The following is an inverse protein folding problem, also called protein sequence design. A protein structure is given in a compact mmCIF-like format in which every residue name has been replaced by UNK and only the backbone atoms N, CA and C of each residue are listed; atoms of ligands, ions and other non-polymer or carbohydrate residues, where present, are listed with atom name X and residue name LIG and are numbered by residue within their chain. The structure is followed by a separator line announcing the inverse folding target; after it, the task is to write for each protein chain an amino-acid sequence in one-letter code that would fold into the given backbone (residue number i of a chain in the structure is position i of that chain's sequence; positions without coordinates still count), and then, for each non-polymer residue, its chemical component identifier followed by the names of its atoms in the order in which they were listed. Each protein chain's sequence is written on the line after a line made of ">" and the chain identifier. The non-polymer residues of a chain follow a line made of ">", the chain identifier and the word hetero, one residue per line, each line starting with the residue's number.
data_IF_512153609869
#
_entry.id   IF_512153609869
#
_cell.length_a   1.000
_cell.length_b   1.000
_cell.length_c   1.000
_cell.angle_alpha   90.00
_cell.angle_beta   90.00
_cell.angle_gamma   90.00
#
_symmetry.space_group_name_H-M   'P 1'
#
loop_
_entity.id
_entity.type
_entity.pdbx_description
1 polymer ?
#
# COMPACT_ATOMS: atom_id res chain seq x y z
N UNK A 1 -13.65 -14.94 24.71
CA UNK A 1 -12.59 -14.86 25.69
C UNK A 1 -11.65 -14.04 25.68
N UNK A 2 -10.78 -12.95 26.74
CA UNK A 2 -10.41 -11.99 26.31
C UNK A 2 -8.83 -12.84 26.86
N UNK A 3 -8.19 -12.16 25.54
CA UNK A 3 -6.89 -13.07 25.23
C UNK A 3 -6.06 -11.70 26.29
N UNK A 4 -5.53 -12.67 27.26
CA UNK A 4 -4.21 -12.24 28.34
C UNK A 4 -3.12 -11.84 27.40
N UNK A 5 -2.96 -10.71 26.72
CA UNK A 5 -2.01 -10.25 25.97
C UNK A 5 -0.73 -10.68 27.49
N UNK A 6 -0.41 -11.44 27.46
CA UNK A 6 0.96 -11.43 28.16
C UNK A 6 1.87 -10.05 28.29
N UNK A 7 1.00 -9.22 29.09
CA UNK A 7 1.99 -7.78 29.54
C UNK A 7 3.18 -7.75 30.36
N UNK A 8 4.25 -9.10 29.66
CA UNK A 8 4.83 -9.16 30.18
C UNK A 8 6.09 -8.10 29.36
N UNK A 9 6.72 -8.11 30.64
CA UNK A 9 8.14 -5.89 30.78
C UNK A 9 8.93 -6.43 29.49
N UNK A 10 9.32 -7.20 28.61
CA UNK A 10 9.94 -7.70 27.75
C UNK A 10 9.27 -6.94 26.12
N UNK A 11 9.84 -6.06 25.59
CA UNK A 11 10.36 -5.69 24.04
C UNK A 11 9.85 -7.10 23.23
N UNK A 12 8.51 -6.71 22.72
CA UNK A 12 8.39 -7.70 21.33
C UNK A 12 9.54 -7.38 20.23
N UNK A 13 9.76 -5.96 19.81
CA UNK A 13 10.53 -5.38 19.15
C UNK A 13 11.25 -4.46 19.35
N UNK A 14 12.41 -4.11 18.53
CA UNK A 14 13.14 -2.78 18.65
C UNK A 14 13.22 -2.04 17.49
N UNK A 15 14.23 -1.12 17.14
CA UNK A 15 14.48 -0.59 16.16
C UNK A 15 16.35 -0.61 15.78
N UNK A 16 16.87 -1.47 15.33
CA UNK A 16 18.13 -1.44 14.84
C UNK A 16 18.70 -0.60 13.72
N UNK A 17 19.34 0.67 14.03
CA UNK A 17 20.13 1.18 13.22
C UNK A 17 21.27 0.93 13.00
N UNK A 18 21.62 0.47 11.84
CA UNK A 18 23.08 0.68 11.43
C UNK A 18 23.64 1.49 10.85
N UNK A 19 25.04 2.13 11.20
CA UNK A 19 26.11 3.24 11.14
C UNK A 19 26.32 3.01 9.71
N UNK A 20 26.28 2.45 8.61
CA UNK A 20 26.66 1.94 7.36
C UNK A 20 25.53 0.70 6.73
N UNK A 21 24.78 1.60 5.73
CA UNK A 21 23.34 0.02 5.28
C UNK A 21 24.25 -0.97 4.56
N UNK A 22 25.33 -0.47 3.67
CA UNK A 22 26.16 -1.13 3.08
C UNK A 22 26.74 -2.28 3.78
N UNK A 23 27.88 -2.00 4.55
CA UNK A 23 28.31 -2.95 5.50
C UNK A 23 27.61 -4.00 6.33
N UNK A 24 26.52 -3.43 7.20
CA UNK A 24 25.86 -4.04 7.45
C UNK A 24 26.28 -4.94 9.03
N UNK A 25 27.20 -4.01 9.33
CA UNK A 25 27.90 -4.90 10.79
C UNK A 25 27.48 -4.15 12.16
N UNK A 26 27.83 -3.31 12.66
CA UNK A 26 27.65 -2.37 13.52
C UNK A 26 26.36 -1.00 13.23
N UNK A 27 25.74 -0.91 14.59
CA UNK A 27 25.11 0.43 14.87
C UNK A 27 24.66 0.70 16.39
N UNK A 28 23.14 0.88 16.66
CA UNK A 28 22.51 1.09 17.32
C UNK A 28 21.00 0.44 17.92
N UNK A 29 21.03 0.11 19.01
CA UNK A 29 19.52 -0.30 19.23
C UNK A 29 18.90 0.16 19.70
N UNK A 30 17.55 0.80 19.64
CA UNK A 30 16.72 0.95 20.18
C UNK A 30 15.36 0.74 20.65
N UNK A 31 15.37 0.27 21.77
CA UNK A 31 14.37 -0.42 22.86
C UNK A 31 13.07 0.50 22.88
N UNK A 32 11.81 -0.19 22.79
CA UNK A 32 10.90 0.85 23.08
C UNK A 32 10.44 1.40 24.81
N UNK A 33 11.31 0.92 25.76
CA UNK A 33 11.31 1.47 26.61
C UNK A 33 12.61 2.69 27.07
N UNK A 34 13.08 2.91 25.84
CA UNK A 34 13.88 4.65 25.78
C UNK A 34 15.38 4.28 26.09
N UNK A 35 15.69 3.00 26.18
CA UNK A 35 16.89 2.21 26.79
C UNK A 35 17.78 2.84 24.61
N UNK A 36 18.87 3.11 24.83
CA UNK A 36 20.08 2.83 23.78
C UNK A 36 21.02 2.62 23.73
N UNK A 37 21.51 1.15 23.02
CA UNK A 37 22.45 0.60 23.15
C UNK A 37 23.55 0.55 21.76
N UNK A 38 24.76 0.79 21.81
CA UNK A 38 26.07 0.38 20.11
C UNK A 38 25.99 -1.32 20.41
N UNK A 39 26.11 -1.66 19.56
CA UNK A 39 26.05 -2.84 18.91
C UNK A 39 27.53 -2.91 18.17
N UNK A 40 28.46 -3.82 17.88
CA UNK A 40 29.62 -3.81 17.34
C UNK A 40 29.15 -4.78 16.18
N UNK A 41 28.48 -5.79 16.27
CA UNK A 41 28.19 -7.20 15.41
C UNK A 41 26.57 -7.62 15.33
N UNK A 42 26.11 -8.10 14.85
CA UNK A 42 24.77 -8.62 14.52
C UNK A 42 24.87 -8.99 15.44
N UNK A 43 25.67 -10.02 15.77
CA UNK A 43 25.68 -11.05 16.76
C UNK A 43 25.47 -11.34 18.07
N UNK A 44 25.13 -9.67 18.28
CA UNK A 44 24.98 -9.13 19.87
C UNK A 44 24.03 -8.51 20.30
N UNK A 45 22.93 -8.70 18.75
CA UNK A 45 21.85 -8.65 19.41
C UNK A 45 20.62 -9.60 20.01
N UNK A 46 19.65 -9.08 20.84
CA UNK A 46 19.03 -9.98 21.77
C UNK A 46 17.85 -10.52 20.58
N UNK A 47 18.10 -12.09 21.06
CA UNK A 47 17.63 -13.26 19.81
C UNK A 47 16.21 -13.44 20.60
N UNK A 48 15.71 -12.94 21.73
CA UNK A 48 14.42 -12.89 21.93
C UNK A 48 13.55 -11.47 21.44
N UNK A 49 14.40 -10.05 20.92
CA UNK A 49 13.46 -9.37 20.21
C UNK A 49 13.88 -9.44 19.07
N UNK A 50 12.07 -9.07 18.30
CA UNK A 50 12.67 -8.56 17.18
C UNK A 50 12.83 -7.16 16.08
N UNK A 51 14.54 -6.99 15.56
CA UNK A 51 14.73 -5.85 15.19
C UNK A 51 14.31 -5.89 13.95
N UNK A 52 13.59 -4.35 13.51
CA UNK A 52 13.54 -3.60 12.37
C UNK A 52 14.53 -2.81 12.41
N UNK A 53 14.98 -2.88 11.32
CA UNK A 53 16.46 -2.39 10.49
C UNK A 53 16.22 -1.16 9.69
N UNK A 54 17.41 0.02 9.38
CA UNK A 54 16.87 0.66 8.31
C UNK A 54 17.88 0.02 7.12
N UNK A 55 17.52 -1.55 7.30
CA UNK A 55 18.28 -1.53 5.70
C UNK A 55 17.11 -2.40 4.79
N UNK A 56 17.43 -2.83 3.52
CA UNK A 56 16.44 -3.25 2.79
C UNK A 56 16.45 -4.67 3.11
N UNK A 57 15.22 -5.55 2.23
CA UNK A 57 14.99 -7.22 2.16
C UNK A 57 15.79 -7.88 1.67
N UNK A 58 16.92 -7.41 0.74
CA UNK A 58 17.87 -7.66 0.21
C UNK A 58 19.14 -7.60 0.65
N UNK A 59 19.41 -6.81 1.88
CA UNK A 59 21.04 -6.60 2.17
C UNK A 59 20.83 -8.22 3.43
N UNK A 60 21.92 -8.54 2.89
CA UNK A 60 22.68 -9.62 3.61
C UNK A 60 22.31 -9.86 5.21
N UNK A 61 22.10 -8.88 6.47
CA UNK A 61 21.94 -8.87 7.33
C UNK A 61 20.62 -10.03 7.46
N UNK A 62 19.73 -9.15 6.92
CA UNK A 62 18.37 -9.29 6.99
C UNK A 62 17.99 -10.55 6.65
N UNK A 63 18.80 -11.30 5.50
CA UNK A 63 18.43 -12.66 5.00
C UNK A 63 18.83 -13.39 5.78
N UNK A 64 20.47 -13.09 6.70
CA UNK A 64 21.15 -14.44 7.51
C UNK A 64 20.27 -14.26 9.03
N UNK A 65 19.86 -13.41 9.67
CA UNK A 65 19.24 -13.43 11.14
C UNK A 65 17.82 -13.35 11.08
N UNK A 66 17.16 -14.32 11.32
CA UNK A 66 15.88 -14.50 11.46
C UNK A 66 15.24 -13.44 12.36
N UNK A 67 15.72 -12.71 13.29
CA UNK A 67 14.85 -11.65 13.81
C UNK A 67 15.17 -10.56 13.33
N UNK A 68 15.73 -10.40 12.35
CA UNK A 68 15.77 -9.12 11.91
C UNK A 68 14.93 -8.76 11.10
N UNK A 69 14.86 -7.26 10.59
CA UNK A 69 13.51 -7.11 9.59
C UNK A 69 13.82 -5.88 8.67
N UNK A 70 13.62 -5.72 7.31
CA UNK A 70 13.38 -4.51 6.93
C UNK A 70 13.12 -3.41 7.36
N UNK A 71 13.44 -2.49 7.29
CA UNK A 71 12.94 -1.06 7.36
C UNK A 71 11.55 -1.10 7.12
N UNK A 72 10.49 -1.26 5.82
CA UNK A 72 9.61 -1.26 5.75
C UNK A 72 8.43 -2.43 6.11
N UNK A 73 9.12 -3.55 7.04
CA UNK A 73 8.46 -4.45 7.25
C UNK A 73 6.84 -4.45 7.91
N UNK A 74 6.71 -3.42 8.49
CA UNK A 74 4.96 -2.75 8.90
C UNK A 74 3.88 -2.05 7.71
N UNK A 75 5.09 -2.18 6.79
CA UNK A 75 4.17 -1.22 5.79
C UNK A 75 4.28 0.52 5.24
N UNK A 76 4.61 0.58 6.20
CA UNK A 76 5.85 1.74 6.31
C UNK A 76 7.32 1.68 6.84
N UNK A 77 8.19 2.38 6.27
CA UNK A 77 9.77 2.64 6.58
C UNK A 77 9.83 3.40 7.77
N UNK A 78 11.24 2.99 8.51
CA UNK A 78 11.19 3.62 9.66
C UNK A 78 11.27 5.30 9.44
N UNK A 79 12.04 5.60 8.38
CA UNK A 79 11.88 7.17 7.75
C UNK A 79 10.51 7.66 7.92
N UNK A 80 9.70 7.28 6.78
CA UNK A 80 8.04 7.23 7.02
C UNK A 80 7.76 7.69 8.07
N UNK A 81 7.68 6.27 8.84
CA UNK A 81 7.32 6.56 10.47
C UNK A 81 7.39 7.53 10.83
N UNK A 82 8.52 7.83 11.10
CA UNK A 82 9.56 8.83 11.76
C UNK A 82 8.84 10.61 11.25
N UNK A 83 8.74 10.90 9.76
CA UNK A 83 8.25 12.28 8.85
C UNK A 83 6.96 12.18 9.40
N UNK A 84 6.12 11.12 9.51
CA UNK A 84 4.34 10.74 9.80
C UNK A 84 3.76 11.57 10.72
N UNK A 85 5.08 10.96 11.95
CA UNK A 85 5.00 11.80 13.45
C UNK A 85 5.51 13.19 13.71
N UNK A 86 6.33 13.75 12.69
CA UNK A 86 7.09 15.20 12.85
C UNK A 86 8.47 14.86 13.62
N UNK A 87 8.71 14.01 13.37
CA UNK A 87 10.52 13.68 13.97
C UNK A 87 11.45 13.96 12.86
N UNK A 88 12.11 14.17 13.48
CA UNK A 88 13.19 14.31 12.54
C UNK A 88 14.04 13.31 11.93
N UNK A 89 14.48 13.57 10.37
CA UNK A 89 14.92 12.47 9.50
C UNK A 89 16.51 13.11 9.35
N UNK A 90 17.22 12.43 9.33
CA UNK A 90 19.10 13.07 8.92
C UNK A 90 18.83 13.35 7.56
N UNK A 91 19.75 13.93 6.61
CA UNK A 91 19.87 13.55 5.35
C UNK A 91 20.66 12.56 4.45
N UNK A 92 21.12 11.75 5.49
CA UNK A 92 21.41 9.93 5.36
C UNK A 92 20.30 9.12 5.84
N UNK A 93 18.79 9.71 5.79
CA UNK A 93 18.20 8.92 6.21
C UNK A 93 17.84 8.09 7.86
N UNK A 94 19.09 8.41 8.51
CA UNK A 94 19.37 8.14 9.65
C UNK A 94 18.30 8.48 11.09
N UNK A 95 17.73 7.89 11.95
CA UNK A 95 16.97 8.70 12.80
C UNK A 95 18.07 9.19 13.69
N UNK A 96 17.97 10.39 14.47
CA UNK A 96 18.39 10.82 15.73
C UNK A 96 18.30 9.96 16.64
N UNK A 97 18.62 9.88 17.83
CA UNK A 97 18.84 8.70 19.11
C UNK A 97 16.83 8.88 19.49
N UNK A 98 16.65 10.66 19.70
CA UNK A 98 14.93 10.09 20.38
C UNK A 98 14.16 9.93 19.46
N UNK A 99 14.57 10.59 18.20
CA UNK A 99 13.44 9.81 17.23
C UNK A 99 13.15 8.26 17.13
N UNK A 100 14.42 8.08 16.95
CA UNK A 100 14.83 6.00 16.66
C UNK A 100 14.23 5.57 17.64
N UNK A 101 14.23 6.24 19.25
CA UNK A 101 13.42 5.54 20.22
C UNK A 101 12.10 5.47 20.22
N UNK A 102 11.87 7.01 19.57
CA UNK A 102 10.04 7.04 19.60
C UNK A 102 9.61 5.84 18.46
N UNK A 103 10.69 5.98 17.48
CA UNK A 103 9.99 4.89 16.15
C UNK A 103 9.99 3.61 17.16
N UNK A 104 11.25 2.78 18.02
CA UNK A 104 10.97 1.91 18.20
C UNK A 104 9.56 1.33 19.02
N UNK A 105 8.98 2.46 19.71
CA UNK A 105 7.90 2.13 20.81
C UNK A 105 6.80 1.97 19.70
N UNK A 106 7.06 3.40 18.56
CA UNK A 106 5.71 2.83 17.61
C UNK A 106 5.63 1.41 17.36
N UNK A 107 7.13 0.36 17.03
CA UNK A 107 7.04 -0.45 16.47
C UNK A 107 6.86 -1.47 16.89
N UNK A 108 7.19 -1.34 18.51
CA UNK A 108 6.58 -2.43 19.28
C UNK A 108 4.86 -2.24 19.29
N UNK A 109 4.72 -1.17 19.82
CA UNK A 109 3.11 -1.20 20.02
C UNK A 109 2.50 -2.05 18.58
N UNK A 110 2.82 -1.43 17.27
CA UNK A 110 2.60 -2.33 16.13
C UNK A 110 1.85 -3.16 16.43
N UNK A 111 3.10 -4.41 16.45
CA UNK A 111 3.48 -5.74 16.82
C UNK A 111 2.67 -6.45 17.44
N UNK A 112 2.20 -5.97 19.15
CA UNK A 112 1.36 -6.01 20.15
C UNK A 112 -0.45 -5.89 19.68
N UNK A 113 -0.27 -4.69 18.84
CA UNK A 113 -1.70 -4.71 18.21
C UNK A 113 -2.08 -5.67 16.73
N UNK A 114 -1.13 -6.49 16.11
CA UNK A 114 -0.83 -7.59 15.40
C UNK A 114 -1.33 -8.65 16.38
N UNK A 115 -0.16 -8.92 16.73
CA UNK A 115 -0.51 -9.99 18.02
C UNK A 115 -2.24 -10.13 18.80
N UNK A 116 -2.76 -9.22 19.15
CA UNK A 116 -4.22 -9.07 19.57
C UNK A 116 -5.17 -9.35 18.66
N UNK A 117 -4.27 -9.10 17.19
CA UNK A 117 -5.51 -9.52 16.11
C UNK A 117 -5.10 -10.52 15.81
N UNK A 118 -4.03 -11.25 15.70
CA UNK A 118 -3.64 -12.39 14.63
C UNK A 118 -2.74 -13.56 15.40
N UNK A 119 -2.36 -13.27 16.61
CA UNK A 119 -1.58 -14.34 17.88
C UNK A 119 -2.20 -15.02 18.58
N UNK A 120 -3.18 -15.85 18.32
CA UNK A 120 -3.82 -16.95 18.86
C UNK A 120 -3.60 -17.19 20.32
N UNK A 121 -3.91 -16.42 21.22
CA UNK A 121 -3.01 -16.76 22.75
C UNK A 121 -1.47 -16.27 23.33
N UNK A 122 -0.65 -16.12 22.47
CA UNK A 122 0.57 -14.73 22.59
C UNK A 122 1.33 -14.40 22.12
N UNK A 123 1.62 -13.09 22.18
CA UNK A 123 2.03 -12.27 21.42
C UNK A 123 4.02 -12.46 21.29
N UNK A 124 3.83 -12.99 22.12
CA UNK A 124 6.03 -12.88 22.00
C UNK A 124 5.59 -14.52 21.02
N UNK A 125 5.16 -15.67 20.74
CA UNK A 125 5.09 -16.44 20.25
C UNK A 125 4.47 -16.78 18.91
N UNK A 126 3.08 -15.47 18.65
CA UNK A 126 3.09 -14.74 17.48
C UNK A 126 4.28 -14.20 16.53
N UNK A 127 4.59 -13.03 17.29
CA UNK A 127 5.99 -11.90 16.48
C UNK A 127 7.01 -13.17 16.51
N UNK A 128 7.57 -14.14 17.16
CA UNK A 128 8.90 -14.87 16.54
C UNK A 128 8.83 -15.84 16.11
N UNK A 129 6.80 -16.10 15.37
CA UNK A 129 6.49 -16.98 14.51
C UNK A 129 6.65 -16.44 12.80
N UNK A 130 6.68 -14.86 13.09
CA UNK A 130 6.47 -14.23 11.75
C UNK A 130 7.88 -14.77 10.53
N UNK A 131 7.63 -14.82 9.26
CA UNK A 131 8.74 -15.41 8.68
C UNK A 131 8.71 -14.29 7.17
N UNK A 132 7.76 -13.92 6.91
CA UNK A 132 7.73 -12.47 5.56
C UNK A 132 8.87 -11.98 5.79
N UNK A 133 9.28 -11.31 4.72
CA UNK A 133 9.72 -9.87 4.71
C UNK A 133 9.10 -8.59 4.88
N UNK A 134 7.64 -8.82 5.02
CA UNK A 134 6.77 -7.85 5.54
C UNK A 134 5.96 -8.38 6.36
N UNK A 135 5.55 -7.68 6.97
CA UNK A 135 4.18 -8.08 7.92
C UNK A 135 2.97 -8.68 7.31
N UNK A 136 2.42 -8.27 6.40
CA UNK A 136 1.69 -8.53 5.28
C UNK A 136 1.29 -9.69 4.43
N UNK A 137 2.80 -9.87 4.54
CA UNK A 137 2.87 -11.62 3.77
C UNK A 137 2.46 -12.99 4.80
N UNK A 138 3.06 -12.13 6.19
CA UNK A 138 2.26 -13.50 7.55
C UNK A 138 0.66 -13.29 7.79
N UNK A 139 0.39 -12.04 7.73
CA UNK A 139 -1.18 -11.85 7.63
C UNK A 139 -2.24 -12.50 6.78
N UNK A 140 -1.24 -12.63 5.85
CA UNK A 140 -1.93 -12.87 4.32
C UNK A 140 -1.80 -14.32 4.29
N UNK A 141 -1.43 -14.66 5.27
CA UNK A 141 -1.15 -16.86 4.99
C UNK A 141 -2.57 -16.91 5.79
N UNK A 142 -3.10 -16.60 6.77
CA UNK A 142 -4.39 -16.79 7.67
C UNK A 142 -5.73 -16.16 6.98
N UNK A 143 -5.18 -15.39 6.00
CA UNK A 143 -6.65 -14.49 5.24
C UNK A 143 -6.64 -15.35 4.12
N UNK A 144 -8.49 -15.08 3.63
CA UNK A 144 -8.95 -15.87 2.77
C UNK A 144 -8.45 -15.65 1.32
N UNK A 145 -8.20 -16.37 0.15
CA UNK A 145 -8.25 -15.39 -1.22
C UNK A 145 -9.48 -15.15 -1.67
N UNK A 146 -9.23 -14.22 -2.85
CA UNK A 146 -10.25 -13.49 -3.76
C UNK A 146 -10.57 -15.31 -4.81
N UNK A 147 -11.41 -15.13 -5.52
CA UNK A 147 -11.78 -16.03 -6.09
C UNK A 147 -10.97 -16.50 -7.50
N UNK A 148 -10.75 -17.56 -7.66
CA UNK A 148 -9.50 -17.38 -8.89
C UNK A 148 -10.60 -18.60 -9.63
N UNK A 149 -11.40 -19.17 -9.42
CA UNK A 149 -12.27 -20.33 -10.09
C UNK A 149 -12.59 -20.26 -11.37
N UNK A 150 -13.45 -18.98 -11.32
CA UNK A 150 -14.27 -18.56 -12.84
C UNK A 150 -13.45 -18.57 -13.70
N UNK A 151 -12.13 -17.61 -13.47
CA UNK A 151 -11.04 -16.94 -14.58
C UNK A 151 -10.45 -17.69 -14.92
N UNK A 152 -10.27 -19.11 -13.84
CA UNK A 152 -8.67 -19.97 -14.06
C UNK A 152 -9.60 -20.86 -15.41
N UNK A 153 -10.80 -20.69 -16.22
CA UNK A 153 -11.32 -21.80 -16.69
C UNK A 153 -11.28 -21.16 -18.36
N UNK A 154 -10.33 -19.90 -18.08
CA UNK A 154 -10.30 -18.92 -19.30
C UNK A 154 -8.95 -19.30 -19.83
N UNK A 155 -8.67 -19.34 -21.32
CA UNK A 155 -7.22 -19.10 -21.60
C UNK A 155 -6.68 -17.89 -21.62
N UNK A 156 -5.14 -18.24 -21.08
CA UNK A 156 -4.32 -16.59 -20.50
C UNK A 156 -5.07 -16.24 -19.29
N UNK A 157 -5.49 -16.55 -18.12
CA UNK A 157 -5.97 -15.85 -17.48
C UNK A 157 -5.15 -14.94 -16.43
N UNK A 158 -3.66 -15.55 -15.98
CA UNK A 158 -2.75 -15.15 -16.15
C UNK A 158 -2.41 -13.81 -16.18
N UNK A 159 -2.63 -13.84 -17.70
CA UNK A 159 -2.23 -12.43 -18.38
C UNK A 159 -3.48 -11.40 -18.00
N UNK A 160 -4.40 -11.92 -18.13
CA UNK A 160 -5.45 -11.34 -17.95
C UNK A 160 -5.55 -10.39 -16.44
N UNK A 161 -5.11 -11.31 -15.39
CA UNK A 161 -5.34 -10.61 -14.08
C UNK A 161 -4.10 -10.21 -13.68
N UNK A 162 -3.06 -10.30 -14.49
CA UNK A 162 -1.86 -9.45 -14.48
C UNK A 162 -1.45 -8.52 -15.28
N UNK A 163 -2.01 -8.04 -16.11
CA UNK A 163 -2.74 -6.67 -16.68
C UNK A 163 -3.62 -6.21 -15.98
N UNK A 164 -4.84 -6.30 -15.28
CA UNK A 164 -5.47 -5.87 -14.43
C UNK A 164 -5.46 -4.99 -13.05
N UNK A 165 -4.18 -6.05 -12.86
CA UNK A 165 -3.49 -5.27 -11.67
C UNK A 165 -2.28 -4.40 -11.25
N UNK A 166 -3.08 -3.10 -10.97
CA UNK A 166 -1.59 -1.80 -10.58
C UNK A 166 -1.57 -1.47 -9.13
N UNK A 167 -0.35 -1.04 -8.78
CA UNK A 167 -0.24 -1.17 -7.23
C UNK A 167 -0.65 0.56 -7.24
N UNK A 168 -0.24 1.39 -7.68
CA UNK A 168 -0.17 2.78 -7.98
C UNK A 168 -0.27 3.61 -9.45
N UNK A 169 -0.34 4.59 -9.63
CA UNK A 169 -0.37 5.61 -10.74
C UNK A 169 0.48 6.93 -10.19
N UNK A 170 1.39 6.58 -11.23
CA UNK A 170 2.45 7.86 -11.39
C UNK A 170 2.58 8.45 -12.59
N UNK A 171 1.88 9.76 -12.19
CA UNK A 171 1.95 10.65 -13.78
C UNK A 171 3.94 10.98 -14.33
N UNK A 172 3.25 11.17 -15.43
CA UNK A 172 4.76 11.44 -16.00
C UNK A 172 4.65 13.01 -17.03
N UNK A 173 5.69 13.60 -16.01
CA UNK A 173 5.08 15.04 -16.90
C UNK A 173 6.59 15.42 -17.78
N UNK A 174 7.41 14.64 -18.02
CA UNK A 174 8.44 14.69 -18.73
C UNK A 174 9.89 15.68 -17.67
N UNK A 175 11.01 15.97 -18.41
CA UNK A 175 11.81 16.62 -17.32
C UNK A 175 11.43 18.00 -17.19
N UNK A 176 11.39 17.45 -15.56
CA UNK A 176 11.51 18.88 -14.98
C UNK A 176 12.32 18.98 -14.29
N UNK A 177 13.08 20.62 -14.29
CA UNK A 177 14.36 20.75 -13.24
C UNK A 177 14.10 20.75 -11.83
N UNK A 178 15.04 19.99 -11.07
CA UNK A 178 14.89 19.91 -9.94
C UNK A 178 15.87 20.97 -9.09
N UNK A 179 14.59 21.89 -8.94
CA UNK A 179 15.71 23.35 -8.36
C UNK A 179 16.17 22.77 -6.97
N UNK A 180 16.99 23.95 -6.25
CA UNK A 180 17.46 23.97 -5.10
C UNK A 180 15.55 24.51 -4.24
N UNK A 181 15.25 23.64 -2.99
CA UNK A 181 14.16 24.61 -2.63
C UNK A 181 12.82 23.20 -3.03
N UNK A 182 12.96 22.58 -3.90
CA UNK A 182 12.29 21.33 -4.06
C UNK A 182 12.22 20.27 -2.73
N UNK A 183 10.66 19.86 -2.63
CA UNK A 183 10.73 19.07 -1.48
C UNK A 183 9.36 18.24 -1.89
N UNK A 184 9.46 16.63 -1.47
CA UNK A 184 8.95 15.87 -1.94
C UNK A 184 7.93 15.49 0.03
N UNK A 185 6.73 15.66 -0.39
CA UNK A 185 5.92 15.41 0.36
C UNK A 185 4.83 14.70 0.33
N UNK A 186 4.09 13.95 1.00
CA UNK A 186 3.73 12.32 1.27
C UNK A 186 2.15 12.97 2.17
N UNK A 187 1.19 12.96 1.41
CA UNK A 187 0.18 13.14 2.51
C UNK A 187 -0.65 11.99 2.48
N UNK A 188 -1.30 11.45 3.60
CA UNK A 188 -1.69 10.41 3.81
C UNK A 188 -2.70 10.30 4.62
N UNK A 189 -4.24 9.57 4.11
CA UNK A 189 -5.13 9.03 5.11
C UNK A 189 -4.74 8.69 6.65
N UNK A 190 -6.11 8.86 7.36
CA UNK A 190 -5.76 7.72 8.13
C UNK A 190 -5.64 6.36 7.81
N UNK A 191 -4.42 5.34 8.42
CA UNK A 191 -4.32 4.14 7.91
C UNK A 191 -5.64 3.02 8.28
N UNK A 192 -6.13 3.46 9.37
CA UNK A 192 -7.24 2.27 9.83
C UNK A 192 -8.28 2.89 9.11
N UNK A 193 -8.79 4.14 9.47
CA UNK A 193 -10.27 4.48 8.89
C UNK A 193 -10.46 4.16 7.42
N UNK A 194 -8.92 4.92 6.21
CA UNK A 194 -8.87 4.40 4.99
C UNK A 194 -9.05 2.61 4.75
N UNK A 195 -8.15 2.00 5.32
CA UNK A 195 -7.98 0.16 5.45
C UNK A 195 -9.94 -0.22 5.68
N UNK A 196 -10.22 0.56 6.85
CA UNK A 196 -11.96 0.35 6.86
C UNK A 196 -13.07 0.63 5.52
N UNK A 197 -12.52 1.94 5.23
CA UNK A 197 -14.02 2.05 4.16
C UNK A 197 -13.05 1.24 2.94
N UNK A 198 -12.03 0.85 2.79
CA UNK A 198 -11.69 0.20 1.25
C UNK A 198 -12.31 -1.21 1.50
N UNK A 199 -12.33 -2.11 2.98
CA UNK A 199 -12.85 -3.50 2.96
C UNK A 199 -13.84 -3.64 3.37
N UNK A 200 -14.99 -2.21 3.43
CA UNK A 200 -16.58 -2.20 3.59
C UNK A 200 -16.77 -1.80 2.38
N UNK A 201 -16.33 -2.24 1.12
CA UNK A 201 -16.82 -2.16 -0.67
C UNK A 201 -17.48 -3.39 -0.76
N UNK A 202 -18.15 -3.17 -1.85
CA UNK A 202 -18.15 -4.47 -2.83
C UNK A 202 -17.33 -5.03 -3.79
N UNK A 203 -17.46 -6.12 -3.89
CA UNK A 203 -16.53 -7.26 -4.20
C UNK A 203 -17.34 -8.59 -5.37
N UNK A 204 -16.51 -8.77 -5.93
CA UNK A 204 -17.21 -9.70 -7.20
C UNK A 204 -16.89 -11.01 -6.13
N UNK A 205 -17.98 -11.77 -6.22
CA UNK A 205 -18.13 -13.01 -6.07
C UNK A 205 -17.58 -13.96 -6.62
N UNK A 206 -17.44 -13.90 -7.78
CA UNK A 206 -16.14 -14.93 -8.93
C UNK A 206 -16.48 -16.13 -9.01
N UNK A 207 -17.69 -16.13 -8.87
CA UNK A 207 -17.31 -17.85 -9.06
C UNK A 207 -17.81 -18.21 -10.48
N UNK A 208 -19.03 -17.36 -10.77
CA UNK A 208 -19.53 -17.42 -12.49
C UNK A 208 -18.79 -16.55 -13.27
N UNK A 209 -17.68 -16.60 -13.55
CA UNK A 209 -17.04 -15.58 -14.72
C UNK A 209 -17.83 -16.37 -16.36
N UNK A 210 -18.42 -15.23 -17.34
CA UNK A 210 -18.91 -15.56 -18.64
C UNK A 210 -18.24 -14.75 -19.61
N UNK A 211 -17.80 -15.30 -20.57
CA UNK A 211 -17.13 -14.10 -21.30
C UNK A 211 -17.91 -13.96 -22.65
N UNK A 212 -18.39 -12.43 -22.65
CA UNK A 212 -18.92 -12.15 -23.41
C UNK A 212 -18.35 -11.37 -24.67
N UNK A 213 -18.94 -12.16 -26.29
CA UNK A 213 -18.08 -11.63 -27.14
C UNK A 213 -19.00 -10.81 -28.23
N UNK A 214 -18.75 -9.54 -28.41
CA UNK A 214 -19.56 -8.40 -29.01
C UNK A 214 -18.77 -7.38 -29.12
N UNK A 215 -18.79 -6.26 -30.19
CA UNK A 215 -18.36 -5.01 -30.10
C UNK A 215 -19.32 -4.23 -29.58
N UNK A 216 -18.49 -3.04 -29.09
CA UNK A 216 -18.57 -1.63 -28.62
C UNK A 216 -20.12 -1.14 -29.17
N UNK A 217 -21.03 -0.59 -27.98
CA UNK A 217 -21.96 0.45 -28.08
C UNK A 217 -22.54 1.04 -26.86
N UNK A 218 -23.14 2.20 -26.69
CA UNK A 218 -22.88 3.00 -25.58
C UNK A 218 -24.14 1.82 -24.20
N UNK A 219 -25.16 1.36 -24.63
CA UNK A 219 -25.69 0.37 -23.97
C UNK A 219 -24.69 -0.59 -23.26
N UNK A 220 -23.60 -1.42 -24.12
CA UNK A 220 -22.56 -2.14 -23.52
C UNK A 220 -21.82 -1.71 -22.74
N UNK A 221 -21.65 -0.58 -22.71
CA UNK A 221 -20.82 -0.01 -21.10
C UNK A 221 -21.46 0.21 -20.30
N UNK A 222 -22.92 0.41 -20.46
CA UNK A 222 -23.85 0.20 -19.26
C UNK A 222 -23.93 -0.82 -18.72
N UNK A 223 -23.91 -1.74 -19.38
CA UNK A 223 -24.13 -3.61 -19.00
C UNK A 223 -22.73 -3.30 -18.12
N UNK A 224 -21.39 -2.93 -19.01
CA UNK A 224 -20.15 -3.31 -17.98
C UNK A 224 -20.57 -2.76 -17.34
N UNK A 225 -20.89 -1.45 -16.81
CA UNK A 225 -20.82 -0.59 -15.18
C UNK A 225 -21.93 -1.12 -14.48
N UNK A 226 -23.23 -1.82 -15.36
CA UNK A 226 -23.89 -2.69 -13.70
C UNK A 226 -23.55 -3.77 -13.20
N UNK A 227 -22.80 -4.31 -13.37
CA UNK A 227 -22.05 -5.99 -13.15
C UNK A 227 -20.58 -5.70 -12.97
N UNK A 228 -20.16 -6.37 -12.14
CA UNK A 228 -18.49 -6.75 -12.01
C UNK A 228 -18.24 -7.25 -13.22
N UNK A 229 -17.32 -6.63 -13.93
CA UNK A 229 -16.53 -7.33 -15.01
C UNK A 229 -15.01 -6.95 -15.09
N UNK A 230 -14.06 -7.60 -15.60
CA UNK A 230 -12.45 -7.39 -16.24
C UNK A 230 -12.86 -7.05 -17.53
N UNK A 231 -12.87 -6.20 -18.50
CA UNK A 231 -12.88 -6.01 -19.71
C UNK A 231 -11.49 -5.50 -20.45
N UNK A 232 -11.26 -6.27 -21.67
CA UNK A 232 -10.33 -6.28 -22.60
C UNK A 232 -10.37 -4.55 -23.36
N UNK A 233 -9.95 -3.40 -23.48
CA UNK A 233 -10.25 -2.44 -24.01
C UNK A 233 -9.36 -1.91 -24.91
N UNK A 234 -9.62 -1.30 -25.81
CA UNK A 234 -8.47 0.19 -25.82
C UNK A 234 -9.10 0.90 -25.54
N UNK A 235 -8.45 2.39 -24.74
CA UNK A 235 -8.75 3.47 -24.15
C UNK A 235 -8.02 4.32 -25.40
N UNK A 236 -8.87 5.40 -25.82
CA UNK A 236 -8.41 6.57 -26.51
C UNK A 236 -8.72 8.49 -25.53
N UNK A 237 -7.92 8.85 -26.29
CA UNK A 237 -8.01 10.63 -25.83
C UNK A 237 -9.28 10.98 -27.02
N UNK A 238 -10.48 11.18 -26.63
CA UNK A 238 -11.80 11.96 -27.28
C UNK A 238 -11.29 12.94 -28.23
N UNK A 239 -11.55 12.93 -29.35
CA UNK A 239 -11.08 13.67 -30.11
C UNK A 239 -11.45 14.89 -29.94
N UNK A 240 -10.93 16.19 -30.07
CA UNK A 240 -10.50 17.27 -29.44
C UNK A 240 -10.54 17.48 -27.81
N UNK A 241 -10.25 16.70 -27.43
CA UNK A 241 -9.39 16.44 -26.09
C UNK A 241 -7.60 16.49 -26.59
N UNK A 242 -7.07 17.41 -26.76
CA UNK A 242 -5.35 17.61 -27.18
C UNK A 242 -4.84 17.58 -25.56
N UNK A 243 -5.33 18.18 -24.72
CA UNK A 243 -4.70 18.13 -22.70
C UNK A 243 -5.41 17.26 -22.32
N UNK A 244 -4.95 16.11 -21.81
CA UNK A 244 -5.11 15.52 -20.87
C UNK A 244 -4.34 15.15 -19.94
N UNK A 245 -4.54 15.96 -18.35
CA UNK A 245 -3.92 15.84 -17.45
C UNK A 245 -3.04 14.34 -17.52
N UNK A 246 -1.87 14.63 -16.99
CA UNK A 246 -0.75 13.64 -16.85
C UNK A 246 -0.97 12.87 -15.49
N UNK A 247 -1.67 13.49 -14.92
CA UNK A 247 -2.48 12.56 -13.63
C UNK A 247 -3.21 11.60 -13.91
N UNK A 248 -4.17 12.15 -14.61
CA UNK A 248 -5.50 11.35 -15.43
C UNK A 248 -4.69 10.00 -16.06
N UNK A 249 -3.99 10.43 -16.83
CA UNK A 249 -3.32 9.86 -17.68
C UNK A 249 -2.29 7.99 -16.83
N UNK A 250 -1.38 8.77 -15.59
CA UNK A 250 -1.76 7.94 -14.55
C UNK A 250 -2.30 6.46 -14.24
N UNK A 251 -3.58 7.10 -13.73
CA UNK A 251 -4.52 6.49 -13.23
C UNK A 251 -4.91 5.21 -14.00
N UNK A 252 -4.56 5.37 -15.08
CA UNK A 252 -5.17 4.56 -16.78
C UNK A 252 -3.93 3.75 -17.21
N UNK A 253 -3.01 3.50 -15.88
CA UNK A 253 -2.03 2.46 -16.30
C UNK A 253 -0.94 3.52 -17.87
N UNK A 254 -1.34 4.13 -18.52
CA UNK A 254 -0.72 4.93 -19.13
C UNK A 254 0.82 6.01 -18.76
N UNK A 255 2.33 5.29 -19.03
CA UNK A 255 3.42 5.45 -18.30
C UNK A 255 3.27 7.34 -19.73
N UNK A 256 2.79 7.43 -20.33
CA UNK A 256 3.07 8.67 -20.89
C UNK A 256 4.44 8.37 -22.27
N UNK A 257 4.90 7.37 -22.36
CA UNK A 257 5.19 6.71 -23.60
C UNK A 257 4.64 6.49 -25.03
N UNK A 258 4.87 6.71 -26.01
CA UNK A 258 4.63 6.02 -27.51
C UNK A 258 4.28 4.96 -27.52
N UNK A 259 5.05 4.02 -26.66
CA UNK A 259 5.19 2.73 -27.36
C UNK A 259 5.56 1.63 -25.65
N UNK A 260 4.41 2.45 -24.98
CA UNK A 260 4.72 1.31 -23.56
C UNK A 260 3.39 0.52 -23.85
N UNK A 261 3.54 -0.91 -23.06
CA UNK A 261 2.60 -1.69 -22.70
C UNK A 261 1.53 -1.12 -22.62
N UNK A 262 0.57 -0.80 -24.10
CA UNK A 262 -1.20 -0.68 -23.47
C UNK A 262 -1.53 -1.87 -23.05
N UNK A 263 -1.84 -1.77 -21.28
CA UNK A 263 -2.88 -2.36 -20.34
C UNK A 263 -4.04 -3.10 -21.70
N UNK A 264 -3.78 -4.45 -21.70
CA UNK A 264 -5.13 -4.53 -22.73
C UNK A 264 -6.57 -4.85 -21.76
N UNK A 265 -6.27 -5.05 -20.13
CA UNK A 265 -7.50 -5.48 -19.45
C UNK A 265 -7.94 -4.54 -18.47
N UNK A 266 -8.79 -3.80 -18.27
CA UNK A 266 -9.87 -3.29 -16.78
C UNK A 266 -10.35 -3.70 -16.09
N UNK A 267 -10.43 -3.33 -14.64
CA UNK A 267 -11.61 -3.76 -13.67
C UNK A 267 -12.74 -2.94 -13.73
N UNK A 268 -13.36 -3.24 -13.52
CA UNK A 268 -15.28 -2.51 -13.90
C UNK A 268 -15.16 -0.94 -12.70
N UNK A 269 -14.09 -0.86 -11.27
CA UNK A 269 -14.14 0.73 -10.80
C UNK A 269 -13.39 1.45 -11.77
N UNK A 270 -11.95 0.90 -12.61
CA UNK A 270 -11.51 1.36 -13.37
C UNK A 270 -11.53 1.61 -14.48
N UNK A 271 -13.05 1.07 -15.26
CA UNK A 271 -12.92 1.54 -16.60
C UNK A 271 -14.40 2.40 -16.14
N UNK A 272 -15.01 2.33 -14.91
CA UNK A 272 -16.17 3.28 -14.92
C UNK A 272 -15.36 4.99 -14.76
N UNK A 273 -14.22 4.64 -13.45
CA UNK A 273 -13.42 5.77 -13.66
C UNK A 273 -12.91 6.81 -15.08
N UNK A 274 -12.48 5.61 -16.03
CA UNK A 274 -11.61 5.77 -17.38
C UNK A 274 -13.17 6.39 -18.22
N UNK A 275 -14.33 6.04 -18.31
CA UNK A 275 -15.31 5.93 -19.02
C UNK A 275 -15.73 7.76 -19.15
N UNK A 276 -14.77 8.14 -17.63
CA UNK A 276 -15.51 9.97 -17.59
C UNK A 276 -14.45 10.80 -18.28
N UNK A 277 -13.09 10.26 -18.63
CA UNK A 277 -12.55 10.90 -19.47
C UNK A 277 -11.82 10.67 -21.02
N UNK A 278 -11.56 9.07 -21.08
CA UNK A 278 -11.51 8.70 -22.23
C UNK A 278 -12.78 8.31 -23.30
N UNK A 279 -12.17 7.84 -24.34
CA UNK A 279 -13.21 7.03 -25.20
C UNK A 279 -12.59 5.43 -25.15
N UNK A 280 -13.89 4.61 -24.43
CA UNK A 280 -13.45 3.18 -24.27
C UNK A 280 -14.17 2.44 -25.71
N UNK A 281 -13.01 1.65 -26.08
CA UNK A 281 -13.45 0.78 -27.19
C UNK A 281 -13.41 -0.64 -26.45
N UNK A 282 -14.13 -1.37 -26.21
CA UNK A 282 -14.40 -2.57 -25.41
C UNK A 282 -14.44 -3.38 -26.76
N UNK A 283 -12.95 -4.74 -26.46
CA UNK A 283 -13.16 -5.33 -27.24
C UNK A 283 -14.12 -7.07 -26.69
N UNK A 284 -13.78 -6.78 -25.77
CA UNK A 284 -14.99 -8.08 -24.92
C UNK A 284 -14.30 -8.00 -23.73
N UNK A 285 -15.36 -8.72 -22.89
CA UNK A 285 -15.10 -8.64 -20.92
C UNK A 285 -16.17 -9.72 -20.55
N UNK A 286 -15.00 -10.35 -19.28
CA UNK A 286 -15.27 -11.35 -18.51
C UNK A 286 -16.25 -10.66 -17.25
N UNK A 287 -17.45 -11.10 -16.93
CA UNK A 287 -18.58 -10.50 -16.29
C UNK A 287 -18.82 -12.18 -15.51
N UNK A 288 -19.07 -11.18 -13.93
CA UNK A 288 -19.53 -12.17 -12.99
C UNK A 288 -20.86 -12.14 -12.82
N UNK A 289 -21.57 -13.19 -12.79
CA UNK A 289 -22.63 -13.24 -13.17
C UNK A 289 -23.52 -13.05 -11.45
N UNK A 290 -22.52 -13.80 -10.63
CA UNK A 290 -23.22 -13.79 -9.14
C UNK A 290 -23.01 -12.24 -8.48
N UNK A 291 -23.05 -11.18 -9.24
CA UNK A 291 -22.70 -9.96 -8.92
C UNK A 291 -21.25 -9.76 -7.97
N UNK A 292 -22.06 -8.55 -6.90
CA UNK A 292 -21.08 -8.27 -5.69
C UNK A 292 -21.71 -8.63 -4.58
N UNK A 293 -20.41 -8.16 -3.43
CA UNK A 293 -21.08 -8.85 -2.11
C UNK A 293 -19.74 -8.33 -1.02
N UNK A 294 -20.00 -8.17 0.24
CA UNK A 294 -19.08 -7.96 1.02
C UNK A 294 -17.99 -8.66 1.21
N UNK A 295 -16.87 -8.35 1.41
CA UNK A 295 -15.88 -9.72 1.67
C UNK A 295 -16.47 -10.36 2.54
N UNK A 296 -15.81 -11.76 3.23
CA UNK A 296 -16.31 -12.43 4.19
C UNK A 296 -15.70 -11.55 5.32
N UNK A 297 -16.31 -12.15 6.65
CA UNK A 297 -15.78 -11.55 8.14
C UNK A 297 -14.43 -12.15 8.37
N UNK A 298 -13.81 -12.97 7.67
CA UNK A 298 -12.25 -13.14 7.90
C UNK A 298 -11.59 -12.07 7.66
N UNK A 299 -12.05 -11.74 6.03
CA UNK A 299 -11.16 -10.62 5.21
C UNK A 299 -11.62 -9.19 5.66
N UNK A 300 -12.35 -9.54 6.78
CA UNK A 300 -12.76 -8.22 7.19
C UNK A 300 -11.95 -7.57 8.58
N UNK A 301 -11.42 -6.50 8.61
CA UNK A 301 -10.48 -5.98 10.22
C UNK A 301 -10.75 -6.66 11.33
N UNK A 302 -9.92 -7.55 11.98
CA UNK A 302 -10.47 -8.11 13.25
C UNK A 302 -10.68 -6.93 14.24
N UNK A 303 -11.84 -7.04 15.29
CA UNK A 303 -12.67 -6.47 16.37
C UNK A 303 -11.32 -6.09 17.12
N UNK A 304 -10.41 -6.67 17.11
CA UNK A 304 -9.11 -6.69 18.11
C UNK A 304 -8.58 -5.23 17.58
N UNK A 305 -8.64 -4.43 16.22
CA UNK A 305 -8.24 -3.32 15.67
C UNK A 305 -9.50 -2.17 15.53
N UNK A 306 -10.70 -2.84 15.38
CA UNK A 306 -11.54 -1.83 15.14
C UNK A 306 -12.92 -1.22 16.21
N UNK A 307 -12.40 -2.90 17.23
CA UNK A 307 -14.21 -2.62 18.23
C UNK A 307 -13.85 -1.08 19.32
N UNK A 308 -12.99 -0.56 19.36
CA UNK A 308 -13.05 0.76 20.12
C UNK A 308 -12.31 1.73 19.05
N UNK A 309 -13.42 3.40 18.81
CA UNK A 309 -13.24 4.18 18.00
C UNK A 309 -11.48 4.82 18.04
N UNK A 310 -10.95 5.25 19.74
CA UNK A 310 -10.00 5.26 19.82
C UNK A 310 -8.48 5.04 19.15
N UNK A 311 -9.13 3.70 18.32
CA UNK A 311 -7.65 3.06 17.89
C UNK A 311 -7.12 4.29 16.94
N UNK A 312 -8.66 4.51 16.46
CA UNK A 312 -8.39 5.32 14.65
C UNK A 312 -7.16 6.37 15.44
N UNK A 313 -7.08 6.54 16.50
CA UNK A 313 -6.43 8.10 16.70
C UNK A 313 -4.98 7.62 17.04
N UNK A 314 -4.99 5.99 17.04
CA UNK A 314 -3.11 5.44 17.14
C UNK A 314 -2.58 5.00 15.90
N UNK A 315 -1.31 5.42 15.46
CA UNK A 315 -0.59 5.46 14.38
C UNK A 315 -0.24 3.69 14.54
N UNK A 316 -0.14 3.03 15.73
CA UNK A 316 0.85 1.96 15.56
C UNK A 316 -0.61 0.85 15.01
N UNK A 317 -2.30 0.69 15.47
CA UNK A 317 -3.05 0.04 14.95
C UNK A 317 -2.99 0.58 13.17
N UNK A 318 -3.11 1.92 12.79
CA UNK A 318 -3.17 2.26 11.56
C UNK A 318 -1.98 1.36 10.47
N UNK A 319 -0.95 1.12 11.13
CA UNK A 319 0.00 0.37 10.18
C UNK A 319 -0.08 -1.21 10.05
N UNK A 320 -0.84 -1.50 11.19
CA UNK A 320 -1.01 -3.15 11.21
C UNK A 320 -2.50 -3.56 10.65
N UNK A 321 -3.57 -2.14 10.07
CA UNK A 321 -4.68 -1.93 9.33
C UNK A 321 -4.50 -2.04 7.94
N UNK A 322 -3.04 -1.17 7.81
CA UNK A 322 -2.58 -0.99 6.49
C UNK A 322 -2.06 -2.80 5.81
N UNK A 323 -1.21 -2.89 6.86
CA UNK A 323 -0.24 -4.67 6.84
C UNK A 323 -1.64 -5.59 6.62
N UNK A 324 -2.94 -5.61 6.90
CA UNK A 324 -4.32 -6.31 6.68
C UNK A 324 -4.75 -6.13 5.42
N UNK A 325 -4.82 -5.06 4.93
CA UNK A 325 -5.44 -4.22 3.89
C UNK A 325 -4.35 -4.90 2.38
N UNK A 326 -2.98 -4.59 2.61
CA UNK A 326 -1.95 -5.04 1.73
C UNK A 326 -2.34 -6.37 1.51
N UNK A 327 -2.02 -7.06 2.91
CA UNK A 327 -2.21 -8.45 2.71
C UNK A 327 -3.36 -8.89 2.04
N UNK A 328 -4.45 -8.45 1.63
CA UNK A 328 -5.52 -8.63 0.46
C UNK A 328 -5.59 -7.84 -0.99
N UNK A 329 -4.66 -6.88 -1.15
CA UNK A 329 -4.52 -6.36 -1.57
C UNK A 329 -3.29 -6.29 -2.66
N UNK A 330 -2.24 -7.29 -2.62
CA UNK A 330 -1.24 -7.53 -3.07
C UNK A 330 -0.89 -9.12 -3.28
N UNK A 331 -0.47 -9.18 -4.95
CA UNK A 331 -0.71 -10.50 -5.71
C UNK A 331 0.30 -11.51 -4.49
N UNK A 332 -0.10 -12.88 -4.38
CA UNK A 332 0.08 -13.72 -3.19
C UNK A 332 0.88 -14.38 -4.30
N UNK A 333 1.92 -15.94 -3.82
CA UNK A 333 2.45 -17.04 -3.99
C UNK A 333 1.37 -18.03 -4.30
N UNK A 334 1.07 -18.66 -5.16
CA UNK A 334 0.35 -20.18 -5.11
C UNK A 334 0.78 -21.14 -4.60
N UNK A 335 0.36 -22.37 -3.68
CA UNK A 335 0.92 -23.20 -3.21
C UNK A 335 2.12 -24.54 -3.94
N UNK A 336 1.79 -24.00 -4.98
CA UNK A 336 2.63 -25.33 -6.04
C UNK A 336 3.59 -24.30 -7.18
N UNK A 337 3.88 -23.04 -7.01
CA UNK A 337 4.64 -22.05 -7.96
C UNK A 337 5.07 -21.02 -6.97
N UNK A 338 6.70 -20.60 -7.15
CA UNK A 338 7.22 -19.12 -6.59
C UNK A 338 6.40 -17.52 -7.41
N UNK A 339 5.89 -17.96 -8.32
CA UNK A 339 4.99 -16.59 -9.37
C UNK A 339 4.03 -15.95 -8.32
N UNK A 340 4.47 -14.72 -7.61
CA UNK A 340 2.90 -14.54 -7.23
C UNK A 340 1.92 -14.12 -8.18
N UNK A 341 0.75 -14.16 -7.68
CA UNK A 341 -0.51 -13.92 -8.32
C UNK A 341 -1.24 -13.25 -7.91
N UNK A 342 -1.60 -11.92 -8.82
CA UNK A 342 -3.09 -11.24 -8.35
C UNK A 342 -4.22 -12.05 -8.56
N UNK A 343 -5.09 -12.02 -7.56
CA UNK A 343 -6.15 -12.50 -7.38
C UNK A 343 -6.92 -11.41 -7.43
N UNK A 344 -8.65 -11.39 -7.67
CA UNK A 344 -9.77 -10.69 -8.24
C UNK A 344 -10.14 -9.77 -7.22
N UNK A 345 -9.80 -10.10 -5.69
CA UNK A 345 -9.76 -9.17 -4.48
C UNK A 345 -8.84 -8.38 -4.53
N UNK A 346 -7.74 -8.72 -4.85
CA UNK A 346 -6.47 -7.59 -5.14
C UNK A 346 -6.72 -6.64 -6.46
N UNK A 347 -7.43 -7.05 -7.51
CA UNK A 347 -7.58 -6.22 -8.83
C UNK A 347 -8.17 -4.91 -7.93
N UNK A 348 -9.39 -5.80 -7.28
CA UNK A 348 -10.54 -4.59 -7.29
C UNK A 348 -9.87 -3.48 -6.11
N UNK A 349 -9.21 -3.99 -4.85
CA UNK A 349 -8.94 -3.50 -4.02
C UNK A 349 -7.94 -2.27 -4.53
N UNK A 350 -7.44 -2.62 -5.13
CA UNK A 350 -6.14 -1.70 -6.22
C UNK A 350 -7.04 -0.75 -7.10
N UNK A 351 -7.96 -1.09 -7.78
CA UNK A 351 -8.68 -0.34 -8.87
C UNK A 351 -9.37 0.61 -8.05
N UNK A 352 -10.04 0.60 -7.15
CA UNK A 352 -11.18 1.31 -6.45
C UNK A 352 -10.13 2.53 -5.04
N UNK A 353 -8.97 1.52 -4.89
CA UNK A 353 -7.78 2.73 -4.25
C UNK A 353 -7.38 3.71 -4.86
N UNK A 354 -7.03 3.59 -6.67
CA UNK A 354 -6.77 4.73 -7.62
C UNK A 354 -7.48 4.95 -7.88
N UNK A 355 -8.44 4.91 -8.18
CA UNK A 355 -9.81 5.28 -8.65
C UNK A 355 -10.20 6.88 -7.50
N UNK A 356 -10.39 6.29 -6.30
CA UNK A 356 -10.76 7.30 -4.58
C UNK A 356 -9.28 8.42 -5.45
N UNK A 357 -7.88 7.94 -5.23
CA UNK A 357 -6.70 8.47 -5.21
C UNK A 357 -7.33 9.57 -6.39
N UNK A 358 -6.80 8.84 -7.59
CA UNK A 358 -7.73 9.77 -8.54
C UNK A 358 -8.07 11.05 -8.69
N UNK A 359 -9.03 10.83 -7.91
CA UNK A 359 -10.05 12.51 -7.53
C UNK A 359 -9.41 13.04 -6.94
N UNK A 360 -8.82 12.82 -5.95
CA UNK A 360 -7.56 13.91 -5.08
C UNK A 360 -6.61 14.09 -5.92
N UNK A 361 -5.86 14.01 -6.22
CA UNK A 361 -4.85 14.24 -7.36
C UNK A 361 -5.18 14.81 -8.02
N UNK A 362 -6.43 14.48 -8.89
CA UNK A 362 -6.88 15.42 -9.86
C UNK A 362 -7.18 16.79 -9.91
N UNK A 363 -7.63 17.30 -8.34
CA UNK A 363 -8.22 18.42 -7.33
C UNK A 363 -7.05 18.98 -7.18
N UNK A 364 -5.67 18.22 -6.60
CA UNK A 364 -4.45 18.59 -6.22
C UNK A 364 -3.70 19.27 -7.71
N UNK A 365 -3.60 18.60 -8.62
CA UNK A 365 -3.49 19.23 -9.75
C UNK A 365 -4.30 20.52 -10.38
N UNK A 366 -5.66 20.44 -10.14
CA UNK A 366 -6.37 21.61 -10.50
C UNK A 366 -5.62 22.90 -9.48
N UNK A 367 -5.23 22.54 -8.21
CA UNK A 367 -4.96 23.55 -7.35
C UNK A 367 -3.28 23.91 -7.76
N UNK A 368 -2.72 23.58 -9.39
CA UNK A 368 -1.35 24.26 -9.13
C UNK A 368 -0.33 22.95 -8.58
N UNK A 369 -0.99 22.13 -7.72
CA UNK A 369 0.26 21.30 -7.21
C UNK A 369 0.34 19.79 -8.24
N UNK A 370 2.03 20.31 -8.03
CA UNK A 370 2.72 18.86 -8.63
C UNK A 370 2.74 17.73 -8.50
N UNK A 371 1.83 16.54 -8.57
CA UNK A 371 1.90 15.08 -8.16
C UNK A 371 2.85 14.25 -8.68
N UNK A 372 3.40 13.45 -8.05
CA UNK A 372 4.63 12.65 -8.45
C UNK A 372 4.31 11.22 -8.23
N UNK A 373 2.76 10.63 -7.40
CA UNK A 373 2.42 9.86 -7.12
C UNK A 373 1.31 9.70 -6.48
N UNK A 374 0.41 8.57 -6.63
CA UNK A 374 -1.02 8.37 -5.61
C UNK A 374 -1.10 7.00 -5.60
N UNK A 375 -1.67 6.73 -4.42
CA UNK A 375 -2.56 5.67 -4.23
C UNK A 375 -2.18 5.11 -3.36
N UNK A 376 -2.79 3.91 -2.56
CA UNK A 376 -2.85 3.51 -1.04
C UNK A 376 -3.40 3.94 -0.02
N UNK A 377 -3.94 5.08 -0.37
CA UNK A 377 -4.48 6.37 0.25
C UNK A 377 -3.32 7.18 0.97
N UNK A 378 -2.66 7.38 -0.21
CA UNK A 378 -1.69 8.55 -0.16
C UNK A 378 -1.31 9.13 -1.20
N UNK A 379 -0.98 10.59 -1.56
CA UNK A 379 -0.29 10.98 -2.38
C UNK A 379 0.77 11.79 -2.74
N UNK A 380 1.66 11.54 -3.55
CA UNK A 380 3.00 12.40 -3.15
C UNK A 380 3.21 13.57 -3.71
N UNK A 381 3.69 14.76 -3.24
CA UNK A 381 3.46 15.83 -3.93
C UNK A 381 4.99 16.60 -3.89
N UNK A 382 5.27 17.04 -5.36
CA UNK A 382 6.67 17.44 -5.73
C UNK A 382 6.19 18.96 -4.89
N UNK A 383 6.84 19.73 -4.26
CA UNK A 383 6.48 21.10 -3.66
C UNK A 383 7.80 21.86 -4.24
N UNK A 384 8.10 23.29 -4.36
CA UNK A 384 8.44 24.33 -4.13
C UNK A 384 7.91 25.10 -2.72
N UNK A 385 8.95 26.17 -1.88
CA UNK A 385 8.69 26.57 -0.95
C UNK A 385 7.30 27.83 -1.32
N UNK A 386 7.05 27.94 -2.79
CA UNK A 386 6.11 28.61 -3.25
C UNK A 386 4.66 28.24 -2.79
N UNK A 387 4.58 26.73 -3.09
CA UNK A 387 3.82 25.61 -2.86
C UNK A 387 3.09 25.70 -1.91
N UNK A 388 3.51 25.66 -0.93
CA UNK A 388 3.29 25.61 0.79
C UNK A 388 2.24 25.90 1.33
N UNK A 389 2.20 27.26 1.02
CA UNK A 389 0.24 27.35 1.16
C UNK A 389 -0.74 26.82 0.73
N UNK A 390 -0.35 26.45 -0.48
CA UNK A 390 -1.59 26.12 -1.34
C UNK A 390 -1.56 24.60 -0.80
N UNK A 391 -0.40 24.04 -0.96
CA UNK A 391 -0.68 22.24 -0.43
C UNK A 391 -0.61 22.37 1.33
N UNK A 392 -0.66 23.17 2.27
CA UNK A 392 -1.16 23.10 3.40
C UNK A 392 -2.55 23.30 3.39
N UNK A 393 -3.44 24.38 2.31
CA UNK A 393 -4.89 24.63 2.27
C UNK A 393 -5.40 23.51 1.82
N UNK A 394 -4.87 22.93 0.93
CA UNK A 394 -5.39 21.13 0.33
C UNK A 394 -4.89 20.32 1.30
N UNK A 395 -4.44 20.33 2.22
CA UNK A 395 -4.25 18.85 3.40
C UNK A 395 -5.56 19.10 3.95
N UNK A 396 -5.44 20.41 4.24
CA UNK A 396 -6.84 20.69 5.30
C UNK A 396 -8.12 20.11 5.01
N UNK A 397 -8.37 20.48 3.91
CA UNK A 397 -9.93 20.59 2.74
C UNK A 397 -10.00 18.78 2.79
N UNK A 398 -9.01 18.20 2.16
CA UNK A 398 -9.48 17.00 1.48
C UNK A 398 -8.92 16.12 3.55
N UNK A 399 -8.84 16.12 4.13
CA UNK A 399 -8.78 15.81 5.46
C UNK A 399 -7.43 14.57 6.25
N UNK A 400 -6.70 14.83 5.21
CA UNK A 400 -5.21 13.91 5.46
C UNK A 400 -4.77 14.14 6.78
N UNK A 401 -4.28 13.19 7.49
CA UNK A 401 -4.04 13.03 8.96
C UNK A 401 -1.85 13.11 9.30
N UNK A 402 -1.58 12.25 7.94
CA UNK A 402 -0.22 12.40 8.26
C UNK A 402 0.53 12.98 6.64
N UNK A 403 0.51 14.45 6.74
CA UNK A 403 1.96 15.08 6.23
C UNK A 403 3.01 14.52 6.22
N UNK A 404 4.14 13.99 5.52
CA UNK A 404 5.28 13.85 5.29
C UNK A 404 5.98 14.77 4.66
N UNK A 405 6.96 15.49 5.13
CA UNK A 405 7.96 16.49 4.11
C UNK A 405 9.31 15.76 4.29
N UNK A 406 10.13 15.69 3.12
CA UNK A 406 11.49 15.33 3.29
C UNK A 406 12.18 16.75 2.23
N UNK A 407 13.76 16.28 2.32
CA UNK A 407 14.66 16.94 1.50
C UNK A 407 14.49 16.31 0.20
N UNK A 408 14.33 16.32 -1.14
CA UNK A 408 14.42 15.17 -2.24
C UNK A 408 15.34 14.49 -2.21
N UNK A 409 15.19 13.36 -1.69
CA UNK A 409 16.43 12.14 -1.59
C UNK A 409 16.27 11.76 -3.30
N UNK A 410 17.58 11.76 -4.43
CA UNK A 410 17.33 11.18 -5.13
C UNK A 410 18.59 10.02 -5.07
N UNK A 411 17.73 8.76 -5.49
CA UNK A 411 18.41 7.35 -5.58
C UNK A 411 19.12 6.74 -4.67
#
# INVERSE_FOLDING_TARGET
>A
MSVRVDAGVIPLSGYAQFDDPNSGTSGKLFSPDGEVRRFEHVGDLDQAVLWITNLSTGDEPVRRKGNLRCSAFIGASVQEIARDLGLDVQPDGRLPDGAAAHVAGVLDRALRAGASAYGAGSAYRWVHGLKGEYLHQDIGRDLPRGPLSGVESFPRQREVLSSAYQVRAIPQWGEWPLGPGTRFVTLRFNRLAYARQMLQMQFPVGKNWVHVQGTAGVELLGEMLARPCLVRAEASLRQGMEDTSPVTLAALGFDGARNARRRGWFSQPELAKLSEFMEVKAEGFLLDEDGTRPLPSRAQLPEALTGRAERALSYAYGLVAHCHWLALATARPVADREVEHADIWSIWLRAMDRALMHEVALRAHQDGLHVEAYGEGAIVLRLQDSDLQIAQRFWELEGFQYPAGGPGQFQ
#
